data_IF_087946976857
#
_entry.id   IF_087946976857
#
_cell.length_a   1.000
_cell.length_b   1.000
_cell.length_c   1.000
_cell.angle_alpha   90.00
_cell.angle_beta   90.00
_cell.angle_gamma   90.00
#
_symmetry.space_group_name_H-M   'P 1'
#
loop_
_entity.id
_entity.type
_entity.pdbx_description
1 polymer ?
#
# COMPACT_ATOMS: atom_id res chain seq x y z
N UNK A 1 21.20 -0.06 -4.20
CA UNK A 1 20.16 0.01 -4.53
C UNK A 1 19.13 -0.15 -3.53
N UNK A 2 18.24 1.27 -3.88
CA UNK A 2 16.89 2.07 -3.54
C UNK A 2 16.05 0.62 -3.13
N UNK A 3 15.25 0.74 -2.11
CA UNK A 3 14.04 -0.53 -2.39
C UNK A 3 12.95 0.21 -3.26
N UNK A 4 13.18 1.48 -4.01
CA UNK A 4 12.51 1.87 -4.70
C UNK A 4 12.53 1.09 -6.06
N UNK A 5 13.52 1.03 -6.81
CA UNK A 5 14.21 0.48 -7.88
C UNK A 5 13.28 -1.27 -7.89
N UNK A 6 13.68 -1.66 -6.71
CA UNK A 6 13.19 -3.46 -6.60
C UNK A 6 11.73 -3.35 -7.12
N UNK A 7 11.10 -2.78 -5.94
CA UNK A 7 9.68 -2.51 -6.18
C UNK A 7 8.96 -2.25 -7.74
N UNK A 8 9.62 -1.98 -8.49
CA UNK A 8 9.48 -1.56 -9.79
C UNK A 8 10.02 -2.35 -10.76
N UNK A 9 11.00 -2.55 -10.92
CA UNK A 9 11.81 -3.95 -11.76
C UNK A 9 10.92 -5.36 -11.44
N UNK A 10 11.02 -5.76 -9.77
CA UNK A 10 10.52 -7.12 -9.56
C UNK A 10 10.23 -6.84 -8.34
N UNK A 11 8.58 -6.61 -8.52
CA UNK A 11 7.82 -6.48 -7.66
C UNK A 11 7.59 -7.72 -6.77
N UNK A 12 7.80 -9.10 -7.60
CA UNK A 12 7.31 -10.15 -7.11
C UNK A 12 8.10 -10.90 -6.01
N UNK A 13 9.66 -10.41 -6.45
CA UNK A 13 10.65 -10.41 -5.36
C UNK A 13 10.82 -9.56 -4.08
N UNK A 14 10.41 -8.48 -4.29
CA UNK A 14 10.07 -7.13 -3.40
C UNK A 14 9.49 -8.04 -2.17
N UNK A 15 8.05 -8.21 -2.86
CA UNK A 15 6.97 -8.57 -1.60
C UNK A 15 7.20 -9.84 -1.19
N UNK A 16 8.59 -11.00 -1.62
CA UNK A 16 8.98 -12.04 -0.63
C UNK A 16 9.84 -11.64 0.40
N UNK A 17 10.49 -10.37 -0.30
CA UNK A 17 11.49 -9.75 0.81
C UNK A 17 11.09 -9.72 2.46
N UNK A 18 10.12 -8.47 1.76
CA UNK A 18 9.38 -7.84 2.85
C UNK A 18 8.95 -8.66 4.01
N UNK A 19 8.13 -10.17 3.37
CA UNK A 19 7.14 -10.99 3.50
C UNK A 19 8.63 -11.73 4.87
N UNK A 20 9.52 -11.96 4.41
CA UNK A 20 10.78 -12.79 5.02
C UNK A 20 11.44 -11.77 6.00
N UNK A 21 11.61 -10.88 5.75
CA UNK A 21 11.96 -9.89 6.58
C UNK A 21 11.71 -8.90 7.08
N UNK A 22 10.74 -8.66 8.29
CA UNK A 22 10.35 -7.57 9.05
C UNK A 22 10.99 -6.40 9.01
N UNK A 23 12.18 -6.26 9.26
CA UNK A 23 12.30 -5.27 9.58
C UNK A 23 12.72 -4.36 8.13
N UNK A 24 12.23 -5.01 7.32
CA UNK A 24 12.26 -3.74 5.74
C UNK A 24 11.09 -3.35 5.70
N UNK A 25 9.49 -3.65 6.12
CA UNK A 25 8.28 -2.77 6.69
C UNK A 25 8.60 -1.63 7.32
N UNK A 26 9.88 -1.53 8.56
CA UNK A 26 10.54 -0.35 9.03
C UNK A 26 11.22 0.73 8.14
N UNK A 27 11.50 -0.29 7.18
CA UNK A 27 12.52 0.77 6.60
C UNK A 27 11.86 1.10 5.24
N UNK A 28 10.55 0.53 4.74
CA UNK A 28 9.09 1.08 3.99
C UNK A 28 8.85 2.17 4.18
N UNK A 29 8.63 2.35 5.82
CA UNK A 29 7.77 2.84 6.54
C UNK A 29 8.97 4.20 6.65
N UNK A 30 10.15 4.04 6.66
CA UNK A 30 10.82 5.13 7.32
C UNK A 30 11.09 5.81 5.60
N UNK A 31 11.12 5.17 4.58
CA UNK A 31 11.34 5.57 2.88
C UNK A 31 10.23 6.62 2.71
N UNK A 32 9.14 5.58 2.79
CA UNK A 32 7.74 6.64 2.19
C UNK A 32 7.30 7.89 3.51
N UNK A 33 7.80 7.92 4.16
CA UNK A 33 7.46 8.82 5.30
C UNK A 33 6.02 8.98 6.36
N UNK A 34 5.48 8.01 5.65
CA UNK A 34 3.67 7.58 6.26
C UNK A 34 3.18 6.46 5.91
N UNK A 35 2.37 6.11 6.72
CA UNK A 35 1.55 4.43 6.71
C UNK A 35 0.83 4.53 4.98
N UNK A 36 0.34 5.75 5.06
CA UNK A 36 -0.35 5.98 4.08
C UNK A 36 -0.21 5.62 2.34
N UNK A 37 1.01 6.21 2.51
CA UNK A 37 2.19 5.93 1.53
C UNK A 37 2.66 4.71 1.18
N UNK A 38 3.31 4.20 2.40
CA UNK A 38 3.86 3.00 2.15
C UNK A 38 3.06 1.85 2.05
N UNK A 39 1.51 1.87 2.20
CA UNK A 39 0.66 0.99 1.91
C UNK A 39 0.33 1.09 0.30
N UNK A 40 0.40 2.21 0.10
CA UNK A 40 0.06 2.51 -1.25
C UNK A 40 1.25 1.89 -2.45
N UNK A 41 2.52 1.97 -1.92
CA UNK A 41 3.52 1.26 -2.86
C UNK A 41 3.42 -0.62 -1.94
N UNK A 42 3.05 -0.77 -1.47
CA UNK A 42 3.25 -1.97 -1.17
C UNK A 42 1.61 -2.70 -1.82
N UNK A 43 0.54 -1.90 -2.00
CA UNK A 43 -0.72 -2.27 -2.92
C UNK A 43 -0.65 -2.19 -4.13
N UNK A 44 0.39 -1.13 -4.71
CA UNK A 44 1.11 -1.12 -5.95
C UNK A 44 1.65 -2.17 -6.50
N UNK A 45 2.49 -2.72 -5.85
CA UNK A 45 3.39 -3.98 -6.21
C UNK A 45 2.45 -4.98 -6.07
N UNK A 46 1.50 -5.44 -5.38
CA UNK A 46 0.91 -6.62 -5.43
C UNK A 46 -0.02 -6.76 -6.68
N UNK A 47 -1.13 -4.97 -6.56
CA UNK A 47 -1.78 -5.21 -8.29
C UNK A 47 -1.02 -5.44 -9.60
N UNK A 48 0.70 -4.78 -9.42
CA UNK A 48 1.42 -5.40 -10.69
C UNK A 48 1.88 -6.85 -10.84
N UNK A 49 1.66 -7.63 -9.69
CA UNK A 49 1.75 -9.23 -9.67
C UNK A 49 0.58 -10.04 -9.94
N UNK A 50 -0.20 -9.26 -9.76
CA UNK A 50 -1.62 -10.46 -10.02
C UNK A 50 -2.11 -10.54 -11.16
N UNK A 51 -2.79 -11.86 -11.76
CA UNK A 51 -2.97 -12.11 -13.01
C UNK A 51 -3.63 -11.21 -14.31
N UNK A 52 -4.10 -10.49 -13.64
CA UNK A 52 -4.64 -9.45 -14.27
C UNK A 52 -3.74 -8.22 -13.76
N UNK A 53 -2.97 -7.54 -14.14
CA UNK A 53 -2.31 -6.67 -14.02
C UNK A 53 -3.00 -5.26 -14.00
N UNK A 54 -3.29 -4.68 -12.81
CA UNK A 54 -3.69 -2.96 -12.87
C UNK A 54 -2.60 -2.39 -12.29
N UNK A 55 -2.97 -0.86 -12.48
CA UNK A 55 -1.63 -0.15 -11.98
C UNK A 55 -2.12 0.63 -10.75
N UNK A 56 -3.57 0.83 -10.54
CA UNK A 56 -3.77 1.43 -9.37
C UNK A 56 -4.37 0.99 -8.14
N UNK A 57 -4.24 0.71 -7.26
CA UNK A 57 -5.01 0.10 -6.03
C UNK A 57 -6.30 0.51 -5.54
N UNK A 58 -6.94 -0.56 -4.99
CA UNK A 58 -8.06 0.17 -4.88
C UNK A 58 -8.18 0.74 -2.93
N UNK A 59 -9.03 1.02 -2.36
CA UNK A 59 -9.37 1.18 -1.00
C UNK A 59 -9.04 -0.06 0.09
N UNK A 60 -9.80 -1.11 -0.72
CA UNK A 60 -9.67 -2.11 0.17
C UNK A 60 -8.00 -2.79 0.46
N UNK A 61 -7.47 -2.81 -1.27
CA UNK A 61 -5.92 -3.10 -0.90
C UNK A 61 -5.16 -2.17 -0.16
N UNK A 62 -5.42 -0.99 -0.46
CA UNK A 62 -4.89 -0.09 0.54
C UNK A 62 -5.09 -0.13 1.79
N UNK A 63 -6.12 -0.63 2.56
CA UNK A 63 -6.39 -0.42 4.08
C UNK A 63 -5.98 -2.07 4.40
N UNK A 64 -5.51 -2.85 3.66
CA UNK A 64 -5.29 -4.14 4.15
C UNK A 64 -3.61 -3.82 3.77
N UNK A 65 -2.85 -3.31 3.12
CA UNK A 65 -1.71 -3.35 3.11
C UNK A 65 -1.02 -2.00 4.26
N UNK A 66 -1.61 -1.15 4.94
CA UNK A 66 -1.90 -0.41 5.68
C UNK A 66 -1.90 -1.15 7.06
N UNK A 67 -2.86 -1.95 7.35
CA UNK A 67 -2.70 -2.63 8.49
C UNK A 67 -2.03 -3.75 8.19
N UNK A 68 -1.40 -4.27 7.63
CA UNK A 68 -0.41 -5.11 7.54
C UNK A 68 1.43 -4.01 7.89
N UNK A 69 1.59 -3.43 7.20
CA UNK A 69 2.52 -2.66 8.02
C UNK A 69 2.37 -2.43 8.87
N UNK A 70 1.56 -1.51 9.60
CA UNK A 70 1.13 -1.48 11.03
C UNK A 70 1.14 -2.77 12.37
N UNK A 71 1.08 -3.80 11.55
CA UNK A 71 1.26 -5.29 12.54
C UNK A 71 2.79 -5.19 12.15
N UNK A 72 3.23 -5.24 11.32
CA UNK A 72 4.57 -5.69 10.82
C UNK A 72 5.92 -4.24 11.79
N UNK A 73 5.56 -3.26 12.12
CA UNK A 73 5.89 -2.38 12.72
C UNK A 73 6.20 -2.60 14.15
N UNK A 74 5.14 -2.45 14.55
CA UNK A 74 4.46 -2.37 15.32
C UNK A 74 3.76 -1.63 16.04
N UNK A 75 2.66 -0.93 15.45
CA UNK A 75 2.22 0.32 15.52
C UNK A 75 0.99 0.06 16.16
N UNK A 76 0.40 0.83 16.99
CA UNK A 76 -1.02 0.49 17.77
C UNK A 76 -2.16 0.78 16.98
N UNK A 77 -2.13 1.35 16.00
CA UNK A 77 -3.11 2.23 15.31
C UNK A 77 -2.78 2.18 13.49
N UNK A 78 -3.53 1.47 12.91
CA UNK A 78 -3.81 2.09 11.54
C UNK A 78 -4.65 3.53 11.16
N UNK A 79 -4.02 4.01 10.51
CA UNK A 79 -5.10 5.31 9.71
C UNK A 79 -6.35 4.96 9.48
N UNK A 80 -7.23 5.58 9.54
CA UNK A 80 -8.81 5.52 9.39
C UNK A 80 -8.78 5.50 7.52
N UNK A 81 -9.55 4.88 7.02
CA UNK A 81 -9.79 5.02 5.44
C UNK A 81 -9.55 6.40 4.59
N UNK A 82 -10.14 7.58 5.75
CA UNK A 82 -10.53 8.77 4.90
C UNK A 82 -9.02 9.58 5.27
N UNK A 83 -8.62 9.30 6.56
CA UNK A 83 -7.07 9.92 6.11
C UNK A 83 -6.21 9.01 5.03
N UNK A 84 -6.14 7.41 4.84
CA UNK A 84 -5.45 7.10 3.99
C UNK A 84 -5.89 7.64 2.38
N UNK A 85 -7.02 8.14 2.22
CA UNK A 85 -7.38 8.41 0.74
C UNK A 85 -6.91 9.89 1.00
N UNK A 86 -6.78 10.94 1.97
CA UNK A 86 -6.61 12.45 2.02
C UNK A 86 -5.01 12.54 2.10
N UNK A 87 -4.15 11.04 2.17
CA UNK A 87 -2.63 11.37 2.42
C UNK A 87 -2.15 10.97 0.96
N UNK A 88 -2.87 9.70 0.20
CA UNK A 88 -2.67 9.75 -1.24
C UNK A 88 -2.94 11.15 -1.68
N UNK A 89 -4.17 11.19 -1.90
CA UNK A 89 -4.37 12.38 -2.87
C UNK A 89 -3.67 13.56 -2.72
N UNK A 90 -3.21 14.03 -1.30
CA UNK A 90 -2.45 15.25 -1.02
C UNK A 90 -0.76 14.49 -2.11
N UNK A 91 -0.66 13.27 -2.06
CA UNK A 91 0.61 13.02 -2.92
C UNK A 91 0.31 12.57 -4.32
N UNK A 92 -0.63 13.41 -4.76
CA UNK A 92 -0.98 12.70 -6.22
C UNK A 92 -0.85 11.31 -6.42
N UNK A 93 -1.14 10.56 -5.65
CA UNK A 93 -1.82 9.10 -6.00
C UNK A 93 -3.13 8.66 -6.07
N UNK A 94 -2.93 8.08 -7.08
CA UNK A 94 -4.40 7.52 -7.55
C UNK A 94 -4.83 5.83 -6.64
N UNK A 95 -5.87 6.00 -6.31
CA UNK A 95 -6.80 5.07 -5.67
C UNK A 95 -7.99 4.49 -5.98
N UNK A 96 -8.35 3.77 -6.34
CA UNK A 96 -9.64 3.52 -6.40
C UNK A 96 -10.69 3.00 -5.72
N UNK A 97 -11.78 4.38 -5.68
CA UNK A 97 -12.86 3.83 -4.76
C UNK A 97 -14.01 2.79 -5.06
N UNK A 98 -14.18 2.56 -4.23
CA UNK A 98 -16.11 1.31 -4.62
C UNK A 98 -16.73 2.68 -5.37
N UNK A 99 -17.40 1.83 -6.22
CA UNK A 99 -18.89 3.09 -6.52
C UNK A 99 -19.74 2.44 -5.52
N UNK A 100 -19.90 3.78 -4.80
CA UNK A 100 -21.28 3.62 -4.03
C UNK A 100 -22.59 3.02 -4.72
N UNK A 101 -23.24 1.99 -4.40
CA UNK A 101 -24.77 1.27 -5.03
C UNK A 101 -25.17 2.31 -4.85
N UNK A 102 -26.02 3.08 -5.70
CA UNK A 102 -27.05 4.20 -6.01
C UNK A 102 -28.21 3.76 -4.83
N UNK A 103 -28.42 4.36 -3.74
CA UNK A 103 -29.64 3.82 -2.94
C UNK A 103 -30.66 3.95 -3.66
N UNK A 104 -31.19 2.39 -3.68
CA UNK A 104 -32.97 2.61 -4.01
C UNK A 104 -33.34 3.07 -3.20
N UNK A 105 -34.45 4.38 -3.27
CA UNK A 105 -35.27 4.49 -2.42
C UNK A 105 -36.69 3.66 -2.86
#
# INVERSE_FOLDING_TARGET
MTIDTEERERPSEWLRRLREERHLYRRLLADAGSISLAAHRLAQARCRVQPVSFAIPTVAELRVAADEIALNVGAKLTPVTEQLLQDCEAAGLAVILPLSAPHAA
#
